data_IF_753955899945
#
_entry.id   IF_753955899945
#
_cell.length_a   1.000
_cell.length_b   1.000
_cell.length_c   1.000
_cell.angle_alpha   90.00
_cell.angle_beta   90.00
_cell.angle_gamma   90.00
#
_symmetry.space_group_name_H-M   'P 1'
#
loop_
_entity.id
_entity.type
_entity.pdbx_description
1 polymer ?
#
# COMPACT_ATOMS: atom_id res chain seq x y z
N UNK A 1 -5.93 11.33 -8.70
CA UNK A 1 -4.35 10.76 -8.12
C UNK A 1 -4.51 10.66 -6.42
N UNK A 2 -4.58 10.21 -5.82
CA UNK A 2 -5.17 9.89 -4.45
C UNK A 2 -3.80 9.87 -3.24
N UNK A 3 -4.09 10.95 -1.69
CA UNK A 3 -3.14 10.47 -0.49
C UNK A 3 -3.44 9.53 -0.16
N UNK A 4 -3.00 8.02 0.14
CA UNK A 4 -2.91 7.36 1.21
C UNK A 4 -2.35 7.06 2.07
N UNK A 5 -3.19 7.84 3.68
CA UNK A 5 -2.31 7.63 4.81
C UNK A 5 -2.20 6.08 5.61
N UNK A 6 -0.86 5.71 5.40
CA UNK A 6 -0.61 4.46 6.27
C UNK A 6 -0.43 4.64 7.43
N UNK A 7 -1.15 3.78 8.36
CA UNK A 7 -1.18 3.64 9.96
C UNK A 7 0.21 2.33 10.14
N UNK A 8 0.84 2.44 10.77
CA UNK A 8 1.75 1.08 11.12
C UNK A 8 2.36 0.87 12.58
N UNK A 9 2.19 1.90 13.34
CA UNK A 9 1.93 1.85 14.77
C UNK A 9 1.08 2.64 15.61
N UNK A 10 1.51 2.52 16.62
CA UNK A 10 0.30 3.28 17.55
C UNK A 10 -1.03 2.12 18.30
N UNK A 11 -1.69 2.60 19.73
CA UNK A 11 -2.07 1.60 20.42
C UNK A 11 -3.37 2.11 19.96
N UNK A 12 -4.14 0.66 20.03
CA UNK A 12 -5.74 0.58 19.24
C UNK A 12 -6.43 1.97 19.05
N UNK A 13 -6.61 2.67 20.60
CA UNK A 13 -7.26 4.18 20.58
C UNK A 13 -7.04 4.84 19.97
N UNK A 14 -4.85 4.91 19.71
CA UNK A 14 -4.29 6.09 18.86
C UNK A 14 -4.84 6.24 17.69
N UNK A 15 -5.04 4.73 16.98
CA UNK A 15 -5.46 4.75 15.96
C UNK A 15 -6.32 5.10 15.32
N UNK A 16 -7.55 4.81 15.79
CA UNK A 16 -8.91 5.42 15.78
C UNK A 16 -9.00 6.87 15.64
N UNK A 17 -8.50 7.22 17.04
CA UNK A 17 -8.00 8.76 17.33
C UNK A 17 -6.92 10.01 16.12
N UNK A 18 -6.17 9.01 15.69
CA UNK A 18 -5.31 9.30 14.26
C UNK A 18 -6.61 9.49 13.03
N UNK A 19 -7.74 8.45 12.61
CA UNK A 19 -8.23 8.09 11.81
C UNK A 19 -9.31 9.30 11.59
N UNK A 20 -10.18 9.42 12.92
CA UNK A 20 -11.40 10.44 13.31
C UNK A 20 -10.43 11.76 13.43
N UNK A 21 -9.16 12.42 13.00
CA UNK A 21 -8.65 13.78 12.94
C UNK A 21 -8.04 13.93 11.48
N UNK A 22 -8.10 12.67 10.43
CA UNK A 22 -7.21 13.01 9.11
C UNK A 22 -8.51 12.37 8.13
N UNK A 23 -9.28 11.91 8.90
CA UNK A 23 -10.29 11.06 7.51
C UNK A 23 -10.57 12.14 6.05
N UNK A 24 -11.24 13.52 7.22
CA UNK A 24 -11.37 14.41 5.83
C UNK A 24 -9.98 15.18 4.66
N UNK A 25 -9.01 14.67 5.03
CA UNK A 25 -7.59 15.17 4.57
C UNK A 25 -6.75 14.33 3.90
N UNK A 26 -7.55 12.90 4.19
CA UNK A 26 -6.33 12.19 3.19
C UNK A 26 -7.98 10.80 2.28
N UNK A 27 -7.68 10.71 1.33
CA UNK A 27 -8.59 9.54 0.26
C UNK A 27 -8.98 8.20 0.94
N UNK A 28 -7.61 7.66 1.26
CA UNK A 28 -7.55 6.53 1.71
C UNK A 28 -7.14 6.36 2.84
N UNK A 29 -7.41 5.30 3.70
CA UNK A 29 -6.88 5.09 4.92
C UNK A 29 -6.55 3.58 5.16
N UNK A 30 -5.00 3.63 5.29
CA UNK A 30 -4.51 2.06 5.17
C UNK A 30 -4.44 1.67 6.91
N UNK A 31 -4.66 0.37 7.41
CA UNK A 31 -4.36 -0.15 8.46
C UNK A 31 -3.42 -0.79 8.23
N UNK A 32 -2.32 -0.55 8.35
CA UNK A 32 -1.07 -1.52 8.33
C UNK A 32 -0.65 -2.73 8.62
N UNK A 33 0.30 -3.90 7.95
CA UNK A 33 0.36 -5.49 8.37
C UNK A 33 0.43 -5.23 9.46
N UNK A 34 1.63 -4.43 10.52
CA UNK A 34 1.40 -4.58 12.35
C UNK A 34 0.59 -4.27 13.00
N UNK A 35 -0.39 -3.35 12.22
CA UNK A 35 -1.68 -3.07 13.12
C UNK A 35 -2.48 -3.76 12.77
N UNK A 36 -2.67 -4.84 11.57
CA UNK A 36 -3.38 -5.93 11.22
C UNK A 36 -3.10 -7.04 12.03
N UNK A 37 -2.32 -7.32 12.06
CA UNK A 37 -1.69 -8.31 13.43
C UNK A 37 -1.85 -8.38 14.46
N UNK A 38 -1.64 -6.90 14.92
CA UNK A 38 -1.79 -6.87 16.33
C UNK A 38 -3.77 -7.15 16.76
N UNK A 39 -4.28 -6.24 16.44
CA UNK A 39 -5.70 -5.88 16.38
C UNK A 39 -6.21 -6.60 16.06
N UNK A 40 -6.46 -7.27 15.08
CA UNK A 40 -7.55 -8.16 14.01
C UNK A 40 -8.31 -7.31 13.07
N UNK A 41 -9.19 -7.57 12.70
CA UNK A 41 -10.20 -7.17 11.47
C UNK A 41 -11.51 -6.28 12.72
N UNK A 42 -11.32 -6.72 13.50
CA UNK A 42 -12.38 -5.62 14.94
C UNK A 42 -12.25 -3.88 14.59
N UNK A 43 -10.47 -3.88 14.49
CA UNK A 43 -10.04 -2.43 14.01
C UNK A 43 -10.45 -1.89 12.55
N UNK A 44 -11.22 -2.55 11.96
CA UNK A 44 -11.44 -2.47 10.49
C UNK A 44 -13.29 -2.13 10.63
N UNK A 45 -13.66 -3.20 11.36
CA UNK A 45 -15.03 -3.24 11.76
C UNK A 45 -15.49 -2.04 12.56
N UNK A 46 -14.68 -1.50 13.04
CA UNK A 46 -14.75 -0.54 14.34
C UNK A 46 -14.78 1.17 13.11
N UNK A 47 -13.68 0.92 12.38
CA UNK A 47 -13.43 2.26 11.97
C UNK A 47 -14.45 2.14 10.47
N UNK A 48 -15.27 1.31 10.47
CA UNK A 48 -16.30 1.15 8.70
C UNK A 48 -17.39 1.70 9.56
N UNK A 49 -17.39 1.43 10.98
CA UNK A 49 -18.76 1.91 11.83
C UNK A 49 -18.87 3.73 11.93
N UNK A 50 -17.63 4.47 12.37
CA UNK A 50 -17.37 5.45 12.66
C UNK A 50 -17.47 5.97 11.29
N UNK A 51 -17.09 5.50 9.94
CA UNK A 51 -16.28 6.31 8.68
C UNK A 51 -17.06 5.79 7.66
N UNK A 52 -18.25 5.17 7.61
CA UNK A 52 -19.24 4.16 6.82
C UNK A 52 -18.58 5.25 4.99
N UNK A 53 -18.17 5.99 4.97
CA UNK A 53 -17.96 6.41 3.37
C UNK A 53 -16.24 6.73 3.30
N UNK A 54 -15.39 5.69 4.35
CA UNK A 54 -13.93 6.13 3.66
C UNK A 54 -13.96 5.19 3.12
N UNK A 55 -12.55 5.08 2.40
CA UNK A 55 -11.84 4.11 1.65
C UNK A 55 -10.81 2.92 2.48
N UNK A 56 -11.32 2.18 3.14
CA UNK A 56 -10.00 1.36 4.38
C UNK A 56 -9.18 0.59 3.21
N UNK A 57 -8.20 0.32 3.48
CA UNK A 57 -7.59 -0.27 2.41
C UNK A 57 -6.79 -1.05 4.02
N UNK A 58 -6.38 -2.58 3.69
CA UNK A 58 -6.53 -3.53 4.98
C UNK A 58 -4.85 -4.24 4.20
N UNK A 59 -3.66 -3.92 4.80
CA UNK A 59 -2.39 -3.92 4.57
C UNK A 59 -2.60 -5.74 5.02
N UNK A 60 -2.94 -6.68 4.51
CA UNK A 60 -3.17 -8.49 5.11
C UNK A 60 -1.82 -9.05 4.74
N UNK A 61 -1.24 -8.34 3.36
CA UNK A 61 -0.03 -9.15 2.90
C UNK A 61 -0.31 -10.70 2.29
N UNK A 62 -1.12 -10.69 1.96
CA UNK A 62 -1.77 -12.30 1.82
C UNK A 62 -0.73 -12.66 0.82
N UNK A 63 -0.34 -13.88 1.73
CA UNK A 63 0.73 -15.06 1.08
C UNK A 63 0.01 -16.40 0.55
N UNK A 64 -0.75 -17.00 1.36
CA UNK A 64 -1.98 -18.18 1.72
C UNK A 64 -3.37 -17.92 2.05
N UNK A 65 -3.70 -18.71 1.87
CA UNK A 65 -5.53 -18.43 2.26
C UNK A 65 -6.13 -17.62 2.04
N UNK A 66 -5.89 -17.20 0.24
CA UNK A 66 -6.08 -16.05 -0.52
C UNK A 66 -7.77 -15.54 -0.20
N UNK A 67 -8.84 -16.57 -0.78
CA UNK A 67 -10.01 -16.30 -0.82
C UNK A 67 -10.69 -16.11 1.11
N UNK A 68 -10.31 -16.68 1.62
CA UNK A 68 -10.85 -16.81 2.93
C UNK A 68 -10.47 -15.69 3.72
N UNK A 69 -9.20 -15.30 3.68
CA UNK A 69 -8.51 -13.89 4.05
C UNK A 69 -9.56 -12.81 3.67
N UNK A 70 -9.25 -12.71 1.80
CA UNK A 70 -10.05 -11.80 1.09
C UNK A 70 -11.10 -11.15 1.77
N UNK A 71 -12.26 -12.17 1.79
CA UNK A 71 -13.55 -12.39 2.15
C UNK A 71 -13.38 -11.79 3.74
N UNK A 72 -13.09 -12.06 4.72
CA UNK A 72 -13.08 -11.86 6.08
C UNK A 72 -12.56 -10.08 6.05
N UNK A 73 -11.83 -9.66 5.23
CA UNK A 73 -11.16 -8.17 4.99
C UNK A 73 -12.29 -7.58 4.67
N UNK A 74 -12.84 -7.73 3.42
CA UNK A 74 -14.43 -6.99 2.60
C UNK A 74 -15.32 -7.38 3.82
N UNK A 75 -15.71 -8.61 4.77
CA UNK A 75 -16.86 -8.20 5.49
C UNK A 75 -16.45 -7.67 6.31
N UNK A 76 -15.21 -7.07 7.03
CA UNK A 76 -14.86 -6.01 8.12
C UNK A 76 -15.09 -4.95 7.69
N UNK A 77 -15.31 -4.65 6.21
CA UNK A 77 -15.65 -3.15 5.62
C UNK A 77 -14.04 -2.88 4.52
N UNK A 78 -13.44 -3.37 4.63
CA UNK A 78 -12.29 -2.88 3.94
C UNK A 78 -12.73 -2.77 2.06
N UNK A 79 -12.25 -1.53 1.48
CA UNK A 79 -12.03 -1.73 -0.10
C UNK A 79 -11.11 -2.03 -0.71
N UNK A 80 -9.89 -1.62 -0.14
CA UNK A 80 -8.59 -2.38 -1.00
C UNK A 80 -8.58 -3.81 0.19
N UNK A 81 -7.78 -4.39 -0.13
CA UNK A 81 -6.90 -5.67 0.19
C UNK A 81 -5.40 -6.10 -0.28
N UNK A 82 -4.87 -5.76 0.47
CA UNK A 82 -3.02 -6.23 -0.17
C UNK A 82 -2.44 -7.90 -0.13
N UNK A 83 -2.24 -7.72 -1.34
CA UNK A 83 -1.41 -9.53 -1.41
C UNK A 83 -0.01 -9.40 -1.83
N UNK A 84 0.57 -10.39 -1.39
CA UNK A 84 2.23 -10.23 -1.73
C UNK A 84 2.21 -10.64 -3.29
N UNK A 85 3.21 -10.24 -4.25
CA UNK A 85 3.61 -10.40 -5.11
C UNK A 85 4.37 -11.72 -5.27
N UNK A 86 5.08 -12.17 -4.11
CA UNK A 86 5.61 -13.28 -4.12
C UNK A 86 4.39 -14.75 -3.74
N UNK A 87 3.56 -14.07 -3.78
CA UNK A 87 2.46 -15.68 -3.59
C UNK A 87 2.30 -15.70 -4.87
N UNK A 88 1.66 -17.25 -4.80
CA UNK A 88 1.66 -18.37 -5.89
C UNK A 88 0.12 -17.41 -6.70
N UNK A 89 0.20 -17.63 -8.16
CA UNK A 89 -0.38 -16.63 -9.12
C UNK A 89 -2.10 -16.96 -8.97
N UNK A 90 -2.39 -18.54 -8.68
CA UNK A 90 -3.47 -18.99 -8.73
C UNK A 90 -4.01 -18.14 -7.08
N UNK A 91 -3.33 -18.16 -6.38
CA UNK A 91 -3.56 -17.05 -5.04
C UNK A 91 -4.37 -16.01 -5.30
N UNK A 92 -3.26 -15.30 -5.91
CA UNK A 92 -3.74 -13.63 -6.47
C UNK A 92 -4.81 -13.65 -7.33
N UNK A 93 -5.14 -15.06 -8.50
CA UNK A 93 -6.35 -14.81 -9.41
C UNK A 93 -7.69 -14.85 -8.82
N UNK A 94 -7.77 -16.24 -7.95
CA UNK A 94 -8.86 -15.96 -6.22
C UNK A 94 -9.34 -15.15 -5.88
N UNK A 95 -8.01 -14.13 -5.51
CA UNK A 95 -8.25 -13.11 -4.64
C UNK A 95 -8.93 -11.81 -5.17
N UNK A 96 -8.22 -11.73 -6.94
CA UNK A 96 -9.27 -10.32 -7.67
C UNK A 96 -10.28 -11.06 -8.03
N UNK A 97 -10.84 -12.51 -8.32
CA UNK A 97 -12.13 -12.91 -8.24
C UNK A 97 -13.01 -12.35 -6.85
N UNK A 98 -12.43 -12.98 -5.89
CA UNK A 98 -13.27 -12.71 -4.89
C UNK A 98 -13.39 -11.07 -4.53
N UNK A 99 -12.87 -10.15 -4.98
CA UNK A 99 -13.00 -8.75 -4.42
C UNK A 99 -13.70 -8.15 -5.54
N UNK A 100 -14.02 -8.60 -7.04
CA UNK A 100 -15.10 -8.31 -7.76
C UNK A 100 -16.10 -8.43 -7.48
N UNK A 101 -16.45 -9.52 -6.35
CA UNK A 101 -18.05 -10.23 -5.97
C UNK A 101 -18.21 -9.33 -4.85
N UNK A 102 -17.35 -8.20 -3.92
CA UNK A 102 -17.43 -7.22 -3.23
C UNK A 102 -17.43 -5.81 -3.95
N UNK A 103 -17.44 -5.79 -4.85
CA UNK A 103 -16.97 -4.44 -5.41
C UNK A 103 -15.70 -3.86 -5.14
N UNK A 104 -15.03 -4.59 -4.55
CA UNK A 104 -13.65 -4.14 -3.51
C UNK A 104 -12.44 -4.17 -5.02
N UNK A 105 -10.78 -4.11 -4.19
CA UNK A 105 -9.96 -4.01 -4.90
C UNK A 105 -8.55 -4.52 -4.44
N UNK A 106 -7.92 -4.97 -5.06
CA UNK A 106 -6.70 -5.95 -4.72
C UNK A 106 -5.61 -4.65 -4.97
N UNK A 107 -4.73 -4.76 -4.08
CA UNK A 107 -3.18 -4.11 -4.23
C UNK A 107 -1.67 -4.88 -4.10
N UNK A 108 -1.27 -5.05 -5.07
CA UNK A 108 -0.32 -6.10 -5.09
C UNK A 108 0.91 -5.16 -4.64
N UNK A 109 1.66 -5.64 -3.32
CA UNK A 109 2.92 -5.47 -3.15
C UNK A 109 4.06 -6.11 -3.55
N UNK A 110 4.44 -5.00 -4.51
CA UNK A 110 5.79 -5.46 -5.43
C UNK A 110 7.06 -5.84 -4.48
N UNK A 111 7.36 -7.31 -3.84
CA UNK A 111 8.22 -7.60 -2.74
C UNK A 111 8.66 -8.32 -3.68
N UNK A 112 9.46 -8.03 -4.63
CA UNK A 112 10.53 -8.74 -5.67
C UNK A 112 11.62 -8.38 -6.01
N UNK A 113 13.08 -9.14 -5.62
CA UNK A 113 14.06 -9.02 -6.14
C UNK A 113 14.63 -7.42 -7.11
N UNK A 114 14.78 -6.62 -7.51
CA UNK A 114 15.63 -6.18 -8.45
C UNK A 114 15.37 -6.61 -9.69
N UNK A 115 15.83 -7.59 -9.96
CA UNK A 115 16.30 -8.39 -10.95
C UNK A 115 14.99 -8.85 -11.72
N UNK A 116 14.09 -9.22 -10.92
CA UNK A 116 12.70 -9.95 -11.11
C UNK A 116 11.31 -8.71 -11.25
N UNK A 117 11.78 -7.16 -10.79
CA UNK A 117 10.59 -6.58 -11.36
C UNK A 117 9.77 -6.48 -12.15
N UNK A 118 10.41 -6.02 -13.24
CA UNK A 118 9.80 -6.20 -14.79
C UNK A 118 9.00 -7.08 -14.92
N UNK A 119 9.74 -8.45 -14.93
CA UNK A 119 9.08 -9.88 -14.81
C UNK A 119 7.90 -10.20 -14.29
N UNK A 120 7.89 -9.41 -12.93
CA UNK A 120 7.06 -10.05 -11.92
C UNK A 120 5.70 -8.69 -11.91
N UNK A 121 6.29 -7.69 -12.02
CA UNK A 121 5.25 -6.79 -12.55
C UNK A 121 4.01 -7.29 -13.45
N UNK A 122 4.43 -7.09 -14.69
CA UNK A 122 4.17 -7.95 -16.00
C UNK A 122 2.68 -8.83 -15.96
N UNK A 123 3.31 -10.43 -14.74
CA UNK A 123 3.24 -10.78 -14.54
C UNK A 123 1.70 -10.77 -13.15
N UNK A 124 1.78 -9.94 -12.55
CA UNK A 124 0.59 -9.36 -11.48
C UNK A 124 -0.50 -8.57 -12.21
N UNK A 125 -0.12 -7.77 -13.42
CA UNK A 125 -0.61 -7.06 -13.76
C UNK A 125 -1.63 -7.78 -14.64
N UNK A 126 -1.17 -9.40 -15.17
CA UNK A 126 -2.44 -9.99 -16.00
C UNK A 126 -3.19 -10.92 -15.26
N UNK A 127 -2.64 -11.00 -13.93
CA UNK A 127 -3.24 -11.74 -13.08
C UNK A 127 -4.55 -10.30 -12.55
N UNK A 128 -4.81 -9.43 -12.94
CA UNK A 128 -5.81 -8.12 -12.96
C UNK A 128 -5.89 -7.71 -11.57
N UNK A 129 -4.96 -7.87 -10.94
CA UNK A 129 -4.36 -6.50 -9.59
C UNK A 129 -5.37 -5.30 -9.77
N UNK A 130 -5.77 -4.18 -9.27
CA UNK A 130 -6.04 -3.14 -9.65
C UNK A 130 -4.93 -2.16 -9.44
N UNK A 131 -4.11 -2.24 -8.24
CA UNK A 131 -2.98 -1.55 -8.14
C UNK A 131 -1.72 -2.38 -7.63
N UNK A 132 -0.48 -1.69 -8.31
CA UNK A 132 0.68 -2.70 -7.94
C UNK A 132 1.43 -1.37 -7.00
N UNK A 133 1.78 -2.10 -5.50
CA UNK A 133 2.41 -1.10 -4.89
C UNK A 133 3.85 -0.98 -4.73
N UNK A 134 4.84 -0.11 -5.05
CA UNK A 134 6.24 -0.05 -5.23
C UNK A 134 6.37 0.57 -4.05
N UNK A 135 7.63 -0.08 -2.82
CA UNK A 135 8.15 -0.07 -1.95
C UNK A 135 9.28 1.32 -2.10
N UNK A 136 9.74 2.31 -1.83
CA UNK A 136 10.48 3.00 -2.30
C UNK A 136 11.80 3.16 -1.32
N UNK A 137 11.84 2.99 -0.10
CA UNK A 137 12.38 3.26 0.76
C UNK A 137 13.18 2.32 1.94
N UNK A 138 12.91 1.61 2.03
CA UNK A 138 12.55 0.70 3.43
C UNK A 138 14.08 -0.66 3.61
N UNK A 139 14.34 -0.92 2.43
CA UNK A 139 15.19 -2.36 2.29
C UNK A 139 16.60 -2.39 2.47
N UNK A 140 17.31 -1.50 2.45
CA UNK A 140 18.70 -1.90 2.84
C UNK A 140 18.92 -2.40 4.13
N UNK A 141 18.47 -2.36 4.75
CA UNK A 141 18.46 -3.26 6.32
C UNK A 141 18.00 -4.65 6.35
N UNK A 142 17.26 -5.24 5.30
CA UNK A 142 16.70 -7.07 5.25
C UNK A 142 17.50 -6.94 4.26
N UNK A 143 18.27 -6.74 3.56
CA UNK A 143 19.11 -8.06 2.24
C UNK A 143 19.83 -8.98 3.00
N UNK A 144 19.64 -9.84 3.46
CA UNK A 144 20.56 -11.09 3.69
C UNK A 144 20.33 -12.19 2.61
N UNK A 145 21.69 -12.71 2.08
CA UNK A 145 21.36 -13.60 1.25
C UNK A 145 22.24 -15.16 2.04
N UNK A 146 21.26 -15.73 2.44
CA UNK A 146 21.34 -16.81 3.59
C UNK A 146 22.54 -17.96 3.23
N UNK A 147 22.88 -18.05 2.10
CA UNK A 147 23.91 -18.89 1.38
C UNK A 147 25.34 -18.24 1.07
N UNK A 148 25.07 -17.18 0.95
CA UNK A 148 26.64 -15.87 1.18
C UNK A 148 26.92 -15.48 2.58
N UNK A 149 26.12 -15.10 3.47
CA UNK A 149 25.86 -14.74 3.79
C UNK A 149 26.02 -12.88 4.28
N UNK A 150 25.75 -12.49 2.53
CA UNK A 150 25.47 -11.18 2.40
C UNK A 150 24.02 -10.84 1.85
N UNK A 151 24.04 -9.20 1.83
CA UNK A 151 22.76 -8.56 1.62
C UNK A 151 22.65 -8.99 0.33
N UNK A 152 20.91 -8.87 -0.52
CA UNK A 152 20.51 -9.74 -1.02
C UNK A 152 20.37 -7.95 -2.08
N UNK A 153 20.26 -7.08 -1.09
CA UNK A 153 19.97 -5.76 -2.53
C UNK A 153 21.42 -4.80 -2.38
N UNK A 154 21.94 -4.99 -3.65
CA UNK A 154 22.53 -3.76 -3.71
C UNK A 154 22.16 -2.52 -3.34
N UNK A 155 22.80 -1.50 -2.44
CA UNK A 155 22.78 -0.20 -2.45
C UNK A 155 22.75 0.52 -3.85
N UNK A 156 22.49 0.23 -4.54
CA UNK A 156 22.63 0.76 -5.83
C UNK A 156 21.44 1.03 -6.49
N UNK A 157 20.54 0.50 -5.91
CA UNK A 157 19.16 0.53 -7.02
C UNK A 157 18.25 1.59 -6.18
N UNK A 158 18.04 2.92 -6.50
CA UNK A 158 17.06 3.61 -6.42
C UNK A 158 15.70 3.79 -6.28
N UNK A 159 15.14 4.01 -5.29
CA UNK A 159 13.88 2.97 -5.01
C UNK A 159 12.90 3.34 -6.45
N UNK A 160 12.91 4.85 -6.65
CA UNK A 160 12.11 5.24 -7.73
C UNK A 160 12.41 5.05 -9.21
N UNK A 161 13.95 3.83 -9.14
CA UNK A 161 14.27 3.77 -10.44
C UNK A 161 13.39 2.22 -10.52
N UNK A 162 12.82 1.29 -9.47
CA UNK A 162 12.60 0.12 -9.38
C UNK A 162 10.90 0.57 -9.88
N UNK A 163 10.66 1.62 -8.99
CA UNK A 163 8.99 2.34 -9.33
C UNK A 163 8.96 2.64 -11.10
N UNK A 164 9.79 3.12 -11.65
CA UNK A 164 9.86 3.52 -12.81
C UNK A 164 9.84 1.77 -14.07
N UNK A 165 10.75 1.04 -13.38
CA UNK A 165 11.17 -0.02 -14.03
C UNK A 165 9.35 -0.93 -14.16
N UNK A 166 8.89 -0.78 -13.01
CA UNK A 166 7.50 -1.65 -12.63
C UNK A 166 6.41 -0.81 -13.79
N UNK A 167 6.54 0.68 -13.47
CA UNK A 167 5.28 1.38 -14.27
C UNK A 167 5.49 0.81 -15.99
N UNK A 168 6.61 0.84 -16.24
CA UNK A 168 6.88 0.34 -17.63
C UNK A 168 6.30 -0.89 -18.49
N UNK A 169 6.25 -1.73 -17.20
CA UNK A 169 5.70 -3.43 -17.52
C UNK A 169 4.58 -2.84 -16.59
N UNK A 170 3.47 -2.30 -16.31
CA UNK A 170 1.93 -2.20 -16.57
C UNK A 170 1.02 -1.73 -17.43
N UNK A 171 0.15 -2.37 -17.76
CA UNK A 171 -0.84 -2.83 -18.80
C UNK A 171 -2.21 -1.84 -18.01
N UNK A 172 -2.76 -2.54 -16.93
CA UNK A 172 -4.00 -2.08 -16.74
C UNK A 172 -3.93 -1.97 -14.85
N UNK A 173 -3.15 -2.42 -14.48
CA UNK A 173 -2.79 -2.01 -12.98
C UNK A 173 -2.54 -0.40 -12.76
N UNK A 174 -2.90 -0.08 -11.50
CA UNK A 174 -2.50 1.64 -11.42
C UNK A 174 -1.67 1.69 -10.41
N UNK A 175 -0.09 2.62 -10.67
CA UNK A 175 0.88 2.53 -9.89
C UNK A 175 0.32 3.18 -8.29
N UNK A 176 0.75 2.70 -7.08
CA UNK A 176 0.72 2.78 -5.73
C UNK A 176 1.97 2.92 -5.41
N UNK A 177 2.90 4.49 -4.68
CA UNK A 177 4.15 4.14 -4.21
C UNK A 177 3.85 4.57 -3.05
N UNK A 178 4.73 3.94 -2.33
CA UNK A 178 5.13 3.90 -1.00
C UNK A 178 6.63 4.58 -0.39
N UNK A 179 6.92 4.46 0.89
CA UNK A 179 8.00 5.01 1.56
C UNK A 179 9.02 6.09 1.77
N UNK A 180 8.97 6.86 2.46
CA UNK A 180 9.88 8.05 3.18
C UNK A 180 9.13 9.17 1.66
N UNK A 181 8.28 9.49 2.10
CA UNK A 181 7.21 9.80 0.82
C UNK A 181 7.33 11.20 1.64
N UNK A 182 7.64 12.29 1.45
CA UNK A 182 7.18 13.64 2.30
C UNK A 182 7.28 14.88 1.66
N UNK A 183 7.25 16.27 2.19
CA UNK A 183 7.18 17.26 1.38
C UNK A 183 8.35 17.44 0.48
N UNK A 184 9.61 16.75 1.17
CA UNK A 184 10.60 16.62 0.17
C UNK A 184 11.00 16.43 -1.46
N UNK A 185 10.39 15.02 -1.37
CA UNK A 185 10.71 14.26 -2.17
C UNK A 185 9.30 14.00 -3.33
N UNK A 186 8.48 14.80 -2.31
CA UNK A 186 6.78 14.61 -3.05
C UNK A 186 7.21 14.37 -4.73
N UNK A 187 7.67 15.74 -5.29
CA UNK A 187 7.58 15.66 -6.55
C UNK A 187 8.61 15.09 -7.99
N UNK A 188 9.64 14.51 -7.01
CA UNK A 188 10.26 13.09 -7.59
C UNK A 188 8.70 11.99 -8.12
N UNK A 189 8.24 11.87 -6.73
CA UNK A 189 7.50 10.46 -6.43
C UNK A 189 6.56 11.59 -7.63
N UNK A 190 5.60 12.04 -7.97
CA UNK A 190 4.85 13.26 -8.56
C UNK A 190 4.73 13.25 -10.31
N UNK A 191 6.36 12.59 -10.58
CA UNK A 191 6.45 12.92 -11.93
C UNK A 191 6.48 11.05 -12.16
N UNK A 192 6.34 10.27 -11.68
CA UNK A 192 5.92 8.89 -11.63
C UNK A 192 4.10 9.03 -12.39
N UNK A 193 3.38 10.25 -11.93
CA UNK A 193 2.45 10.22 -12.06
C UNK A 193 1.64 8.49 -11.30
N UNK A 194 1.71 8.31 -10.04
CA UNK A 194 1.18 7.18 -9.41
C UNK A 194 -0.69 7.58 -9.51
N UNK A 195 -1.11 6.09 -9.49
CA UNK A 195 -2.56 6.65 -8.66
C UNK A 195 -3.06 7.07 -7.33
N UNK A 196 -2.12 6.40 -6.19
CA UNK A 196 -2.00 6.88 -5.29
C UNK A 196 -0.38 6.51 -4.69
N UNK A 197 -0.53 7.53 -3.73
CA UNK A 197 0.53 8.43 -3.01
C UNK A 197 0.47 8.02 -1.39
N UNK A 198 1.72 6.47 -1.03
CA UNK A 198 0.76 6.22 0.30
C UNK A 198 1.79 7.02 1.53
N UNK A 199 1.61 7.45 2.30
CA UNK A 199 2.40 8.25 3.56
C UNK A 199 2.22 7.82 5.00
N UNK A 200 2.84 7.33 5.36
CA UNK A 200 3.21 6.88 6.74
C UNK A 200 3.43 7.93 7.96
N UNK A 201 4.57 7.69 8.07
CA UNK A 201 5.56 8.90 8.57
C UNK A 201 5.65 10.25 8.60
N UNK A 202 6.07 10.31 7.03
CA UNK A 202 5.79 11.81 5.96
C UNK A 202 4.50 12.58 7.23
N UNK A 203 3.45 11.59 7.29
CA UNK A 203 2.31 12.49 8.16
C UNK A 203 2.54 12.39 9.74
N UNK A 204 2.76 11.11 9.54
CA UNK A 204 2.23 10.42 11.49
C UNK A 204 3.25 11.38 12.50
N UNK A 205 4.72 11.29 11.83
CA UNK A 205 5.69 11.80 13.06
C UNK A 205 5.71 13.39 12.53
N UNK A 206 4.44 14.52 12.10
CA UNK A 206 4.91 15.65 11.84
C UNK A 206 3.84 16.17 13.52
N UNK A 207 4.38 17.77 13.95
CA UNK A 207 4.11 17.97 14.95
C UNK A 207 2.13 18.57 14.68
N UNK A 208 1.95 18.41 13.49
CA UNK A 208 0.49 19.06 12.66
C UNK A 208 0.58 17.93 11.56
N UNK A 209 -0.18 17.02 12.15
CA UNK A 209 -0.68 15.78 10.82
C UNK A 209 -1.72 16.63 10.10
N UNK A 210 -2.59 17.01 9.88
CA UNK A 210 -3.56 17.63 9.61
C UNK A 210 -2.71 18.59 7.93
N UNK A 211 -2.34 19.31 8.82
CA UNK A 211 -1.25 20.63 7.84
C UNK A 211 -0.49 19.43 7.23
N UNK A 212 0.24 18.61 7.39
CA UNK A 212 1.10 17.78 6.31
C UNK A 212 0.66 16.96 5.54
N UNK A 213 -0.99 16.50 6.11
CA UNK A 213 -1.42 15.90 5.10
C UNK A 213 -1.80 17.23 3.89
N UNK A 214 -2.34 18.29 4.33
CA UNK A 214 -3.07 19.48 3.31
C UNK A 214 -2.09 20.04 2.21
N UNK A 215 -0.57 19.86 3.16
CA UNK A 215 0.46 20.37 2.55
C UNK A 215 0.65 19.53 1.46
N UNK A 216 0.92 17.77 1.46
CA UNK A 216 1.09 16.76 0.52
C UNK A 216 -0.34 17.17 -0.48
N UNK A 217 -1.09 17.29 -0.02
CA UNK A 217 -2.22 16.92 -1.37
C UNK A 217 -1.97 18.71 -2.13
N UNK A 218 -1.63 19.83 -1.41
CA UNK A 218 -1.42 20.91 -1.99
C UNK A 218 0.04 20.71 -3.81
N UNK A 219 0.30 19.52 -3.51
CA UNK A 219 1.93 18.90 -4.73
C UNK A 219 0.53 18.49 -5.43
N UNK A 220 -0.02 17.47 -5.33
CA UNK A 220 -1.14 16.53 -5.99
C UNK A 220 -2.14 17.65 -6.88
N UNK A 221 -1.97 16.68 -8.32
CA UNK A 221 -2.98 17.49 -9.36
C UNK A 221 -4.53 17.28 -8.59
N UNK A 222 -5.28 18.30 -8.50
CA UNK A 222 -6.80 18.10 -8.38
C UNK A 222 -7.38 17.64 -9.62
N UNK A 223 -8.15 16.54 -8.90
CA UNK A 223 -8.93 15.83 -9.68
C UNK A 223 -9.97 16.90 -10.15
N UNK A 224 -10.68 17.65 -10.88
CA UNK A 224 -11.45 18.23 -11.36
C UNK A 224 -13.22 17.52 -11.88
#
# INVERSE_FOLDING_TARGET
MKLQLTIDHGKYHEVIAIVDRLVDHVDIVEIGYPQVVTFGLGLIEELREKHPDLCLCVDAKVFHGGTGVTTRCFDAGANIVTVLSAAPDPVISKMVEKAKSYGGQIMCDLSAPASHVARRTAEVDALGVDYIAVHTGYLPEYDYDLETHRRWFTPKVKPLDLAKVAKRNMMHAKLALNTGINETNIREVLALQPEIVMVGRGILDSDDKVMAADRLKRFMPFEG
#
